data_IF_826619795629
#
_entry.id   IF_826619795629
#
_cell.length_a   1.000
_cell.length_b   1.000
_cell.length_c   1.000
_cell.angle_alpha   90.00
_cell.angle_beta   90.00
_cell.angle_gamma   90.00
#
_symmetry.space_group_name_H-M   'P 1'
#
loop_
_entity.id
_entity.type
_entity.pdbx_description
1 polymer ?
#
# COMPACT_ATOMS: atom_id res chain seq x y z
N UNK A 1 -17.78 15.96 12.42
CA UNK A 1 -17.20 16.27 11.19
C UNK A 1 -15.87 15.80 10.45
N UNK A 2 -14.80 16.43 11.31
CA UNK A 2 -13.44 17.00 11.32
C UNK A 2 -12.93 15.41 12.35
N UNK A 3 -13.20 14.70 13.26
CA UNK A 3 -12.78 13.48 14.35
C UNK A 3 -11.97 11.96 13.30
N UNK A 4 -13.42 12.07 12.24
CA UNK A 4 -12.37 10.66 11.59
C UNK A 4 -11.93 11.31 11.05
N UNK A 5 -11.69 12.08 10.27
CA UNK A 5 -10.52 12.76 9.60
C UNK A 5 -8.95 12.48 10.14
N UNK A 6 -8.91 12.99 11.13
CA UNK A 6 -7.93 13.38 11.96
C UNK A 6 -7.33 11.81 12.68
N UNK A 7 -8.19 11.10 12.81
CA UNK A 7 -8.29 9.42 13.00
C UNK A 7 -7.57 8.58 12.07
N UNK A 8 -7.70 9.09 11.09
CA UNK A 8 -7.32 8.31 9.71
C UNK A 8 -6.12 9.40 9.22
N UNK A 9 -6.10 10.23 9.21
CA UNK A 9 -4.95 10.96 9.27
C UNK A 9 -3.88 10.95 9.98
N UNK A 10 -3.98 10.66 10.98
CA UNK A 10 -2.89 10.02 12.25
C UNK A 10 -2.67 8.83 11.75
N UNK A 11 -3.48 7.97 11.39
CA UNK A 11 -3.01 6.47 11.20
C UNK A 11 -2.20 6.11 9.90
N UNK A 12 -2.73 7.07 8.71
CA UNK A 12 -1.58 7.12 7.68
C UNK A 12 -0.09 7.52 8.09
N UNK A 13 0.01 8.49 9.02
CA UNK A 13 1.10 8.79 9.14
C UNK A 13 2.16 8.11 10.06
N UNK A 14 1.83 7.17 10.68
CA UNK A 14 1.61 6.17 11.12
C UNK A 14 2.29 4.99 10.83
N UNK A 15 1.61 4.51 9.75
CA UNK A 15 2.11 3.51 8.91
C UNK A 15 2.92 3.67 8.09
N UNK A 16 2.70 4.85 7.24
CA UNK A 16 4.00 5.91 6.66
C UNK A 16 5.77 5.92 6.94
N UNK A 17 5.67 6.24 8.29
CA UNK A 17 6.70 6.70 9.26
C UNK A 17 7.58 5.29 9.57
N UNK A 18 6.17 3.87 9.69
CA UNK A 18 6.57 2.78 10.18
C UNK A 18 7.22 2.00 9.40
N UNK A 19 7.09 2.35 7.68
CA UNK A 19 7.36 1.71 6.77
C UNK A 19 8.91 2.01 6.38
N UNK A 20 8.80 3.50 6.59
CA UNK A 20 10.60 4.08 6.30
C UNK A 20 11.98 3.80 6.99
N UNK A 21 10.97 3.34 8.44
CA UNK A 21 11.90 3.08 9.19
C UNK A 21 13.03 1.99 9.27
N UNK A 22 11.75 1.12 8.59
CA UNK A 22 11.85 -0.79 8.15
C UNK A 22 12.73 -0.44 7.28
N UNK A 23 12.31 0.03 6.11
CA UNK A 23 12.49 0.27 4.75
C UNK A 23 14.27 0.84 5.15
N UNK A 24 14.55 1.68 5.83
CA UNK A 24 16.40 1.95 6.00
C UNK A 24 17.20 0.68 6.10
N UNK A 25 16.78 -0.32 7.32
CA UNK A 25 17.90 -1.35 7.40
C UNK A 25 17.24 -2.57 6.81
N UNK A 26 16.31 -2.52 5.59
CA UNK A 26 16.29 -2.93 4.32
C UNK A 26 16.85 -3.26 3.11
N UNK A 27 17.55 -1.82 3.09
CA UNK A 27 17.91 -1.27 2.05
C UNK A 27 19.51 -1.66 2.55
N UNK A 28 20.08 -1.31 3.46
CA UNK A 28 21.54 -1.78 3.67
C UNK A 28 22.19 -2.81 3.63
N UNK A 29 20.91 -4.15 4.47
CA UNK A 29 20.85 -5.53 3.74
C UNK A 29 20.92 -5.96 2.48
N UNK A 30 20.02 -5.45 2.04
CA UNK A 30 19.86 -5.56 -0.01
C UNK A 30 21.04 -5.21 -0.46
N UNK A 31 21.86 -4.12 0.21
CA UNK A 31 23.16 -3.52 -0.40
C UNK A 31 24.24 -4.47 -0.55
N UNK A 32 24.39 -4.80 1.14
CA UNK A 32 25.58 -5.86 1.15
C UNK A 32 25.02 -7.09 0.28
N UNK A 33 23.96 -8.12 0.35
CA UNK A 33 23.57 -8.84 -0.16
C UNK A 33 24.18 -8.67 -2.06
N UNK A 34 23.57 -7.92 -1.85
CA UNK A 34 24.05 -7.54 -3.56
C UNK A 34 25.48 -7.38 -4.37
N UNK A 35 26.43 -6.91 -3.43
CA UNK A 35 28.10 -6.69 -3.55
C UNK A 35 28.24 -8.14 -2.87
N UNK A 36 28.23 -8.87 -2.11
CA UNK A 36 28.68 -10.21 -2.08
C UNK A 36 28.50 -11.05 -3.35
N UNK A 37 26.87 -11.13 -3.19
CA UNK A 37 26.23 -12.55 -4.17
C UNK A 37 25.13 -11.68 -5.23
N UNK A 38 25.00 -11.43 -6.40
CA UNK A 38 23.53 -11.16 -7.43
C UNK A 38 23.06 -11.98 -7.17
N UNK A 39 23.09 -13.09 -7.68
CA UNK A 39 22.11 -14.43 -8.03
C UNK A 39 21.27 -15.03 -6.11
N UNK A 40 22.18 -14.80 -5.28
CA UNK A 40 21.40 -15.05 -4.01
C UNK A 40 20.47 -13.46 -3.40
N UNK A 41 20.77 -12.48 -3.92
CA UNK A 41 20.20 -11.46 -3.96
C UNK A 41 19.32 -11.23 -4.82
N UNK A 42 19.24 -11.85 -5.98
CA UNK A 42 18.29 -11.25 -7.29
C UNK A 42 17.04 -12.76 -6.46
N UNK A 43 17.51 -13.87 -6.05
CA UNK A 43 16.39 -15.12 -5.75
C UNK A 43 16.03 -14.51 -4.11
N UNK A 44 16.20 -13.76 -3.42
CA UNK A 44 15.59 -13.91 -2.37
C UNK A 44 15.11 -12.55 -2.14
N UNK A 45 14.57 -11.62 -3.20
CA UNK A 45 14.71 -10.47 -3.33
C UNK A 45 13.28 -10.55 -4.30
N UNK A 46 13.49 -11.54 -5.10
CA UNK A 46 12.05 -11.81 -6.20
C UNK A 46 11.10 -12.41 -5.24
N UNK A 47 11.65 -13.34 -4.56
CA UNK A 47 10.67 -14.08 -3.74
C UNK A 47 9.89 -13.30 -2.71
N UNK A 48 10.66 -11.84 -2.28
CA UNK A 48 9.84 -11.10 -1.67
C UNK A 48 8.63 -10.21 -2.59
N UNK A 49 9.46 -9.38 -3.39
CA UNK A 49 8.61 -9.33 -4.13
C UNK A 49 7.48 -9.66 -5.00
N UNK A 50 7.43 -10.82 -5.22
CA UNK A 50 6.27 -11.67 -5.49
C UNK A 50 5.44 -12.19 -4.61
N UNK A 51 5.39 -11.91 -3.53
CA UNK A 51 4.34 -11.91 -2.61
C UNK A 51 4.12 -10.18 -2.16
N UNK A 52 4.48 -9.44 -2.25
CA UNK A 52 4.32 -8.03 -2.53
C UNK A 52 3.13 -7.50 -3.57
N UNK A 53 3.58 -8.26 -4.59
CA UNK A 53 3.00 -7.88 -5.86
C UNK A 53 1.39 -8.50 -5.77
N UNK A 54 1.50 -9.88 -5.38
CA UNK A 54 0.38 -10.60 -4.91
C UNK A 54 -0.69 -9.91 -3.88
N UNK A 55 -0.03 -9.47 -3.02
CA UNK A 55 -1.13 -8.29 -2.20
C UNK A 55 -2.10 -7.77 -3.03
N UNK A 56 -1.42 -6.80 -3.95
CA UNK A 56 -1.95 -6.00 -4.71
C UNK A 56 -3.60 -5.75 -5.20
N UNK A 57 -4.03 -7.31 -5.75
CA UNK A 57 -5.40 -7.33 -5.92
C UNK A 57 -6.23 -7.09 -4.58
N UNK A 58 -5.51 -7.83 -3.38
CA UNK A 58 -6.52 -8.18 -2.48
C UNK A 58 -7.06 -6.73 -1.57
N UNK A 59 -5.69 -5.85 -1.64
CA UNK A 59 -5.79 -4.62 -1.03
C UNK A 59 -6.90 -3.38 -2.10
N UNK A 60 -6.66 -3.74 -3.59
CA UNK A 60 -7.56 -2.94 -4.84
C UNK A 60 -8.92 -2.94 -4.63
N UNK A 61 -9.23 -4.47 -4.37
CA UNK A 61 -9.98 -4.88 -3.63
C UNK A 61 -11.45 -4.80 -2.71
N UNK A 62 -10.44 -4.41 -1.26
CA UNK A 62 -10.93 -4.29 0.10
C UNK A 62 -11.08 -2.57 0.02
N UNK A 63 -10.30 -1.73 -0.79
CA UNK A 63 -10.76 -0.37 -0.68
C UNK A 63 -11.62 -0.43 -1.70
N UNK A 64 -12.05 -0.91 -2.20
CA UNK A 64 -13.40 -0.85 -3.92
C UNK A 64 -14.18 -1.26 -3.05
N UNK A 65 -14.68 -1.93 -2.36
CA UNK A 65 -15.77 -3.04 -1.61
C UNK A 65 -15.99 -1.75 0.04
N UNK A 66 -14.76 -1.15 0.36
CA UNK A 66 -14.97 -0.03 1.56
C UNK A 66 -15.66 1.35 1.13
N UNK A 67 -15.19 1.72 -0.63
CA UNK A 67 -15.96 3.06 -0.76
C UNK A 67 -17.64 2.60 -1.85
N UNK A 68 -17.18 0.90 -2.33
CA UNK A 68 -19.06 0.90 -2.51
C UNK A 68 -20.01 0.77 -0.80
N UNK A 69 -19.75 0.24 0.05
CA UNK A 69 -20.11 0.28 1.30
C UNK A 69 -20.79 1.86 2.09
N UNK A 70 -19.50 2.29 1.62
CA UNK A 70 -19.28 4.15 2.09
C UNK A 70 -20.07 5.04 1.33
N UNK A 71 -20.63 5.01 0.39
CA UNK A 71 -21.23 5.27 -0.36
C UNK A 71 -22.89 5.03 -0.64
N UNK A 72 -22.96 3.40 -0.15
CA UNK A 72 -24.35 2.93 0.16
C UNK A 72 -24.50 3.63 1.81
N UNK A 73 -23.90 3.98 2.42
CA UNK A 73 -23.93 4.76 3.92
C UNK A 73 -24.65 6.32 4.03
N UNK A 74 -23.80 6.65 2.74
CA UNK A 74 -23.97 7.78 2.38
C UNK A 74 -25.36 8.82 2.14
N UNK A 75 -26.02 7.32 1.24
CA UNK A 75 -27.20 8.05 0.71
C UNK A 75 -28.32 7.05 1.85
N UNK A 76 -27.63 6.11 2.66
CA UNK A 76 -29.15 5.44 2.56
C UNK A 76 -29.38 5.92 4.68
N UNK A 77 -28.56 6.54 4.82
CA UNK A 77 -28.15 6.67 6.16
C UNK A 77 -28.43 8.08 6.83
N UNK A 78 -29.54 8.75 7.23
CA UNK A 78 -29.73 9.93 7.76
C UNK A 78 -29.12 10.77 9.35
N UNK A 79 -27.93 9.93 9.59
CA UNK A 79 -27.34 10.69 10.41
C UNK A 79 -26.09 11.05 10.50
N UNK A 80 -25.88 12.78 10.80
CA UNK A 80 -24.65 13.84 10.49
C UNK A 80 -23.36 12.98 10.38
N UNK A 81 -23.35 11.69 11.93
CA UNK A 81 -22.15 11.12 12.51
C UNK A 81 -21.30 10.31 11.32
N UNK A 82 -22.54 9.60 10.48
CA UNK A 82 -22.71 8.23 9.62
C UNK A 82 -21.87 9.23 8.31
N UNK A 83 -22.96 10.35 7.68
CA UNK A 83 -22.70 11.04 6.40
C UNK A 83 -20.50 11.74 6.48
N UNK A 84 -20.45 11.96 7.92
CA UNK A 84 -19.18 12.42 7.95
C UNK A 84 -17.71 11.36 7.78
N UNK A 85 -18.80 10.28 8.46
CA UNK A 85 -17.93 9.12 8.40
C UNK A 85 -17.79 8.36 6.64
N UNK A 86 -18.89 8.24 6.14
CA UNK A 86 -18.59 7.56 4.82
C UNK A 86 -18.19 8.66 3.59
N UNK A 87 -18.06 9.73 3.73
CA UNK A 87 -17.49 10.89 3.13
C UNK A 87 -15.73 10.61 3.42
N UNK A 88 -15.37 10.40 4.39
CA UNK A 88 -14.26 10.12 4.99
C UNK A 88 -13.78 8.72 4.79
N UNK A 89 -14.13 7.95 4.52
CA UNK A 89 -13.63 6.73 4.02
C UNK A 89 -13.72 6.79 2.49
N UNK A 90 -14.74 7.25 1.90
CA UNK A 90 -14.78 7.49 0.04
C UNK A 90 -13.32 8.32 0.25
N UNK A 91 -12.72 9.10 0.96
CA UNK A 91 -11.92 10.15 0.57
C UNK A 91 -10.66 9.47 0.72
N UNK A 92 -10.40 8.52 2.05
CA UNK A 92 -8.91 7.93 1.90
C UNK A 92 -9.17 7.12 1.10
N UNK A 93 -9.79 5.95 1.01
CA UNK A 93 -9.53 4.98 0.20
C UNK A 93 -9.70 4.95 -1.31
N UNK A 94 -10.41 6.22 -2.07
CA UNK A 94 -10.02 6.69 -3.25
C UNK A 94 -8.40 7.12 -3.35
N UNK A 95 -8.08 8.02 -2.50
CA UNK A 95 -6.74 8.10 -2.54
C UNK A 95 -5.83 7.11 -2.16
N UNK A 96 -5.84 5.68 -1.42
CA UNK A 96 -5.02 4.98 -1.42
C UNK A 96 -4.90 4.15 -2.70
N UNK A 97 -6.34 3.83 -3.35
CA UNK A 97 -5.99 3.63 -4.56
C UNK A 97 -5.15 4.46 -5.66
N UNK A 98 -5.49 5.15 -6.02
CA UNK A 98 -4.79 6.07 -6.60
C UNK A 98 -3.50 5.77 -6.50
N UNK A 99 -2.59 6.17 -4.92
CA UNK A 99 -1.48 5.94 -5.11
C UNK A 99 -1.03 4.17 -4.83
N UNK A 100 -1.73 3.21 -4.71
CA UNK A 100 -1.39 2.12 -5.24
C UNK A 100 -1.13 1.73 -6.18
N UNK A 101 -2.17 2.20 -7.36
CA UNK A 101 -1.63 2.13 -8.95
C UNK A 101 -0.65 2.66 -8.94
N UNK A 102 0.27 3.56 -8.76
CA UNK A 102 1.41 4.23 -9.01
C UNK A 102 2.51 3.23 -8.13
N UNK A 103 2.72 2.60 -6.98
CA UNK A 103 3.04 1.67 -6.19
C UNK A 103 3.43 0.54 -7.00
N UNK A 104 2.03 -0.23 -7.42
CA UNK A 104 2.13 -1.42 -8.17
C UNK A 104 3.08 -1.37 -9.21
N UNK A 105 2.66 -0.57 -10.39
CA UNK A 105 3.98 -0.21 -11.36
C UNK A 105 5.03 -0.26 -11.16
N UNK A 106 5.42 0.37 -10.35
CA UNK A 106 6.93 0.59 -9.88
C UNK A 106 7.38 -0.83 -9.20
N UNK A 107 5.91 -1.39 -8.21
CA UNK A 107 7.04 -2.74 -7.89
C UNK A 107 7.41 -3.60 -8.70
N UNK A 108 6.06 -3.45 -9.93
CA UNK A 108 6.25 -4.84 -11.60
C UNK A 108 7.20 -4.53 -11.77
N UNK A 109 8.10 -3.44 -12.74
CA UNK A 109 9.15 -2.83 -13.08
C UNK A 109 10.53 -3.35 -12.16
N UNK A 110 10.28 -2.92 -10.89
CA UNK A 110 11.50 -3.53 -10.31
C UNK A 110 11.26 -5.07 -10.40
N UNK A 111 10.33 -5.48 -10.02
CA UNK A 111 10.52 -7.44 -10.16
C UNK A 111 11.00 -7.52 -11.07
N UNK A 112 10.71 -7.13 -12.14
CA UNK A 112 11.31 -7.66 -13.78
C UNK A 112 12.39 -7.34 -13.80
N UNK A 113 13.19 -5.72 -13.27
CA UNK A 113 14.51 -5.35 -13.19
C UNK A 113 15.38 -7.09 -12.53
N UNK A 114 15.12 -7.67 -11.06
CA UNK A 114 15.33 -8.50 -10.27
C UNK A 114 15.53 -9.39 -11.09
N UNK A 115 14.24 -10.13 -11.65
CA UNK A 115 14.60 -11.19 -12.72
C UNK A 115 15.49 -11.68 -13.69
N UNK A 116 15.60 -10.27 -14.06
CA UNK A 116 17.15 -9.89 -15.53
C UNK A 116 18.73 -9.78 -14.57
N UNK A 117 18.16 -10.10 -13.56
CA UNK A 117 19.73 -10.27 -12.54
C UNK A 117 20.29 -11.75 -12.60
N UNK A 118 18.81 -12.57 -12.19
CA UNK A 118 19.35 -13.96 -12.42
C UNK A 118 18.99 -14.78 -13.52
N UNK A 119 18.76 -13.93 -14.69
CA UNK A 119 19.15 -14.71 -15.91
C UNK A 119 20.35 -15.00 -16.50
#
# INVERSE_FOLDING_TARGET
MIIPLLIFGLAGIGGGSGLAYRTHKQISELTTIYQSDKQAFAAQEQSRMEKVNANWPRLKLAYAIIVVISLALFFLVNKDWVTGLALALILICSILLAVDVFAQKRAIIYTEQIRLIKS
#
